data_IF_866263674891
#
_entry.id   IF_866263674891
#
_cell.length_a   1.000
_cell.length_b   1.000
_cell.length_c   1.000
_cell.angle_alpha   90.00
_cell.angle_beta   90.00
_cell.angle_gamma   90.00
#
_symmetry.space_group_name_H-M   'P 1'
#
loop_
_entity.id
_entity.type
_entity.pdbx_description
1 polymer ?
#
# COMPACT_ATOMS: atom_id res chain seq x y z
N UNK A 1 -6.07 55.29 32.60
CA UNK A 1 -7.59 56.17 31.90
C UNK A 1 -6.77 55.69 30.37
N UNK A 2 -7.77 55.11 29.46
CA UNK A 2 -8.04 55.04 27.90
C UNK A 2 -7.03 54.91 26.92
N UNK A 3 -6.69 54.07 26.52
CA UNK A 3 -6.29 53.93 25.10
C UNK A 3 -6.38 54.73 23.82
N UNK A 4 -5.53 55.11 22.91
CA UNK A 4 -6.42 54.96 21.52
C UNK A 4 -4.82 54.83 20.51
N UNK A 5 -4.40 54.26 19.54
CA UNK A 5 -5.19 53.10 18.56
C UNK A 5 -4.63 53.54 17.55
N UNK A 6 -3.41 52.81 16.89
CA UNK A 6 -3.30 52.64 15.36
C UNK A 6 -2.36 51.36 14.88
N UNK A 7 -4.14 51.15 14.40
CA UNK A 7 -3.59 49.84 13.42
C UNK A 7 -2.58 48.41 13.25
N UNK A 8 -3.31 47.12 13.77
CA UNK A 8 -2.91 46.27 13.89
C UNK A 8 -3.05 45.73 11.77
N UNK A 9 -1.97 46.27 11.08
CA UNK A 9 -1.72 45.31 9.54
C UNK A 9 -1.47 44.07 10.42
N UNK A 10 -2.44 43.19 9.74
CA UNK A 10 -2.80 41.27 10.20
C UNK A 10 -1.58 40.82 9.23
N UNK A 11 -0.52 40.94 9.75
CA UNK A 11 0.98 40.15 8.75
C UNK A 11 0.06 38.78 8.39
N UNK A 12 0.25 38.41 7.20
CA UNK A 12 -0.06 37.14 7.00
C UNK A 12 0.10 35.91 7.65
N UNK A 13 -1.00 34.89 7.98
CA UNK A 13 -0.25 34.01 8.50
C UNK A 13 0.83 33.04 7.67
N UNK A 14 1.79 33.07 7.73
CA UNK A 14 3.04 32.15 7.55
C UNK A 14 2.55 30.79 7.82
N UNK A 15 1.80 30.03 6.97
CA UNK A 15 1.95 28.46 7.14
C UNK A 15 3.21 27.70 6.99
N UNK A 16 4.20 28.28 7.66
CA UNK A 16 5.50 27.20 7.42
C UNK A 16 5.17 25.81 8.46
N UNK A 17 4.87 25.47 7.30
CA UNK A 17 5.57 23.74 7.33
C UNK A 17 7.03 23.74 7.78
N UNK A 18 7.46 22.87 8.80
CA UNK A 18 8.58 22.87 9.22
C UNK A 18 9.32 21.88 7.99
N UNK A 19 10.79 22.33 7.34
CA UNK A 19 10.92 21.93 5.98
C UNK A 19 12.36 21.11 6.34
N UNK A 20 12.36 19.99 7.09
CA UNK A 20 13.53 18.66 6.83
C UNK A 20 14.06 18.80 5.95
N UNK A 21 15.31 19.15 5.89
CA UNK A 21 16.39 18.98 4.44
C UNK A 21 17.47 17.44 4.88
N UNK A 22 17.37 16.75 4.26
CA UNK A 22 18.46 15.67 3.69
C UNK A 22 19.42 16.17 2.88
N UNK A 23 20.63 15.71 3.69
CA UNK A 23 21.83 16.14 2.14
C UNK A 23 22.96 14.91 2.58
N UNK A 24 23.17 13.91 2.01
CA UNK A 24 23.92 12.80 1.86
C UNK A 24 24.28 12.54 0.53
N UNK A 25 25.89 11.86 0.09
CA UNK A 25 26.34 11.02 -1.13
C UNK A 25 25.41 10.19 -1.17
N UNK A 26 24.83 9.31 -0.61
CA UNK A 26 24.09 7.82 -0.55
C UNK A 26 22.63 8.24 -1.13
N UNK A 27 22.17 9.83 -1.23
CA UNK A 27 21.23 10.12 -2.39
C UNK A 27 21.76 9.81 -4.07
N UNK A 28 22.76 10.04 -4.00
CA UNK A 28 23.22 9.08 -5.54
C UNK A 28 23.10 7.94 -5.90
N UNK A 29 22.54 7.28 -4.94
CA UNK A 29 22.52 6.11 -5.31
C UNK A 29 21.07 5.64 -5.72
N UNK A 30 20.35 6.63 -5.18
CA UNK A 30 18.72 6.51 -5.57
C UNK A 30 18.36 7.67 -6.97
N UNK A 31 19.27 8.07 -7.30
CA UNK A 31 19.64 8.88 -8.35
C UNK A 31 19.55 10.44 -8.42
N UNK A 32 19.62 10.99 -7.15
CA UNK A 32 19.59 12.35 -6.95
C UNK A 32 21.12 12.83 -7.28
N UNK A 33 21.06 14.43 -7.91
CA UNK A 33 22.07 15.14 -8.88
C UNK A 33 21.65 15.69 -9.75
N UNK A 34 20.53 15.97 -9.73
CA UNK A 34 19.56 16.77 -10.52
C UNK A 34 18.36 17.75 -9.91
N UNK A 35 18.14 18.99 -10.19
CA UNK A 35 17.31 19.87 -9.42
C UNK A 35 15.83 19.02 -9.90
N UNK A 36 14.61 18.78 -9.52
CA UNK A 36 13.79 18.16 -9.39
C UNK A 36 13.82 16.57 -9.61
N UNK A 37 14.78 16.24 -9.49
CA UNK A 37 15.41 14.47 -9.63
C UNK A 37 13.79 13.75 -8.30
N UNK A 38 13.29 14.20 -7.05
CA UNK A 38 12.63 13.41 -6.50
C UNK A 38 10.86 13.76 -6.83
N UNK A 39 10.99 14.53 -7.93
CA UNK A 39 9.33 14.48 -9.28
C UNK A 39 9.47 14.04 -9.76
N UNK A 40 10.35 14.20 -10.39
CA UNK A 40 10.55 13.85 -12.43
C UNK A 40 11.28 12.33 -12.35
N UNK A 41 11.75 11.31 -11.31
CA UNK A 41 12.13 10.29 -11.86
C UNK A 41 10.67 9.21 -11.26
N UNK A 42 10.11 8.05 -12.43
CA UNK A 42 8.85 8.03 -12.17
C UNK A 42 9.18 6.56 -11.63
N UNK A 43 10.55 5.89 -11.34
CA UNK A 43 10.60 4.53 -10.58
C UNK A 43 11.04 5.05 -9.19
N UNK A 44 11.05 6.28 -8.56
CA UNK A 44 11.29 6.29 -7.50
C UNK A 44 10.03 6.59 -6.78
N UNK A 45 10.32 5.52 -5.19
CA UNK A 45 9.33 5.89 -4.26
C UNK A 45 9.90 5.97 -3.09
N UNK A 46 8.96 6.82 -2.14
CA UNK A 46 9.25 7.51 -1.01
C UNK A 46 8.02 7.35 0.10
N UNK A 47 8.50 6.78 1.39
CA UNK A 47 8.04 6.59 2.40
C UNK A 47 8.29 7.50 3.06
N UNK A 48 7.68 8.06 4.11
CA UNK A 48 8.01 9.17 5.12
C UNK A 48 7.56 8.70 6.58
N UNK A 49 7.95 8.49 7.42
CA UNK A 49 7.94 8.48 8.91
C UNK A 49 8.16 9.87 9.85
N UNK A 50 8.17 10.16 11.18
CA UNK A 50 8.06 10.95 11.45
C UNK A 50 9.50 11.53 11.49
N UNK A 51 10.48 10.75 11.43
CA UNK A 51 12.08 10.70 12.12
C UNK A 51 12.75 9.93 10.81
N UNK A 52 12.08 9.73 9.89
CA UNK A 52 13.25 9.36 8.60
C UNK A 52 12.54 9.05 7.37
N UNK A 53 12.81 9.27 6.26
CA UNK A 53 12.66 8.50 4.98
C UNK A 53 13.20 7.55 4.32
N UNK A 54 12.58 6.74 3.70
CA UNK A 54 12.68 5.85 3.11
C UNK A 54 12.44 6.20 1.38
N UNK A 55 13.81 6.18 0.71
CA UNK A 55 13.33 5.92 -1.15
C UNK A 55 14.28 5.10 -1.22
N UNK A 56 13.32 4.41 -2.58
CA UNK A 56 13.89 3.23 -3.21
C UNK A 56 13.89 4.04 -4.35
N UNK A 57 15.01 3.47 -5.75
CA UNK A 57 14.40 3.39 -6.94
C UNK A 57 14.28 2.30 -7.41
N UNK A 58 14.94 1.18 -8.42
CA UNK A 58 14.18 -0.11 -9.03
C UNK A 58 15.15 -1.16 -8.12
N UNK A 59 16.28 -0.75 -7.59
CA UNK A 59 17.04 -1.93 -7.27
C UNK A 59 17.68 -1.62 -5.28
N UNK A 60 17.39 -0.36 -4.94
CA UNK A 60 18.00 0.31 -3.89
C UNK A 60 17.04 0.61 -3.13
N UNK A 61 17.02 0.57 -1.97
CA UNK A 61 16.30 1.41 -0.80
C UNK A 61 17.39 1.85 0.45
N UNK A 62 17.18 3.30 0.48
CA UNK A 62 17.56 3.81 1.04
C UNK A 62 17.25 4.60 2.35
N UNK A 63 17.06 4.47 3.16
CA UNK A 63 16.72 4.74 4.58
C UNK A 63 17.52 5.94 5.52
N UNK A 64 17.04 7.13 5.72
CA UNK A 64 17.86 7.85 6.16
C UNK A 64 17.27 8.91 7.04
N UNK A 65 17.66 9.34 8.32
CA UNK A 65 16.89 10.57 9.40
C UNK A 65 16.69 11.91 8.79
N UNK A 66 16.18 12.52 9.58
CA UNK A 66 15.91 14.03 9.52
C UNK A 66 17.35 14.29 10.37
N UNK A 67 17.72 13.83 10.87
CA UNK A 67 19.11 13.93 11.58
C UNK A 67 20.36 13.20 10.69
N UNK A 68 21.41 13.90 11.21
CA UNK A 68 22.87 13.14 10.78
C UNK A 68 22.70 11.41 11.62
N UNK A 69 21.36 10.80 11.54
CA UNK A 69 21.16 9.45 12.24
C UNK A 69 21.85 8.58 11.18
N UNK A 70 21.65 7.44 11.65
CA UNK A 70 22.51 5.73 10.79
C UNK A 70 21.33 6.04 9.08
N UNK A 71 22.20 5.42 8.70
CA UNK A 71 21.88 5.27 6.98
C UNK A 71 22.24 3.98 6.46
N UNK A 72 20.90 3.75 6.32
CA UNK A 72 20.74 1.88 6.06
C UNK A 72 20.48 2.27 4.22
N UNK A 73 21.67 1.54 4.04
CA UNK A 73 21.37 1.14 2.09
C UNK A 73 21.02 -0.64 2.66
N UNK A 74 19.76 -0.82 1.47
CA UNK A 74 19.62 -2.34 1.16
C UNK A 74 19.32 -2.42 -0.06
N UNK A 75 19.81 -3.63 -0.61
CA UNK A 75 19.98 -4.44 -2.02
C UNK A 75 19.09 -5.23 -1.79
N UNK A 76 17.66 -5.46 -2.06
CA UNK A 76 16.72 -6.90 -2.28
C UNK A 76 17.26 -7.45 -2.91
N UNK A 77 17.45 -9.12 -2.97
CA UNK A 77 17.50 -9.98 -4.05
C UNK A 77 16.31 -10.38 -4.40
N UNK A 78 16.23 -9.68 -6.09
CA UNK A 78 15.37 -9.33 -6.64
C UNK A 78 15.41 -10.13 -8.01
N UNK A 79 14.80 -10.81 -8.46
CA UNK A 79 15.00 -11.99 -9.86
C UNK A 79 15.45 -11.04 -10.81
N UNK A 80 16.78 -11.06 -11.42
CA UNK A 80 17.10 -10.75 -12.60
C UNK A 80 16.78 -11.26 -13.67
N UNK A 81 16.21 -12.45 -13.70
CA UNK A 81 15.88 -13.02 -15.34
C UNK A 81 14.52 -13.09 -15.80
N UNK A 82 13.85 -12.33 -14.13
CA UNK A 82 12.18 -12.17 -14.31
C UNK A 82 12.31 -10.23 -14.54
N UNK A 83 13.41 -9.96 -14.42
CA UNK A 83 13.17 -8.26 -14.29
C UNK A 83 12.63 -7.60 -13.19
N UNK A 84 12.31 -8.35 -12.18
CA UNK A 84 11.83 -7.68 -10.98
C UNK A 84 12.45 -6.58 -10.33
N UNK A 85 11.65 -5.43 -10.05
CA UNK A 85 11.86 -4.43 -9.21
C UNK A 85 11.07 -4.18 -8.68
N UNK A 86 11.87 -3.24 -7.76
CA UNK A 86 10.76 -2.32 -6.54
C UNK A 86 9.87 -1.57 -7.27
N UNK A 87 8.57 -1.55 -6.88
CA UNK A 87 7.59 -0.93 -7.63
C UNK A 87 6.67 0.15 -6.29
N UNK A 88 6.54 -0.52 -5.01
CA UNK A 88 6.15 0.28 -3.94
C UNK A 88 6.83 0.09 -2.89
N UNK A 89 7.01 1.23 -1.83
CA UNK A 89 7.52 1.17 -0.69
C UNK A 89 6.55 2.14 0.49
N UNK A 90 6.81 1.53 1.66
CA UNK A 90 5.71 1.90 2.75
C UNK A 90 6.22 1.65 3.81
N UNK A 91 6.03 2.65 5.42
CA UNK A 91 6.77 2.38 6.45
C UNK A 91 5.64 1.50 7.21
N UNK A 92 5.65 0.53 7.88
CA UNK A 92 4.99 -0.31 9.39
C UNK A 92 5.79 -0.09 10.15
N UNK A 93 4.69 0.74 11.34
CA UNK A 93 4.93 0.85 12.41
C UNK A 93 4.44 0.63 13.80
N UNK A 94 4.27 -0.29 14.01
CA UNK A 94 3.67 -1.12 15.31
C UNK A 94 5.02 -0.86 16.95
N UNK A 95 3.55 -0.13 17.36
CA UNK A 95 3.79 0.25 18.70
C UNK A 95 5.82 0.84 18.78
N UNK A 96 6.82 0.07 19.61
CA UNK A 96 7.98 -0.05 19.00
C UNK A 96 8.70 -0.32 17.69
N UNK A 97 7.48 -1.23 17.23
CA UNK A 97 8.88 -1.74 15.94
C UNK A 97 8.56 -1.09 14.93
N UNK A 98 9.63 -1.19 13.93
CA UNK A 98 9.97 -0.45 12.86
C UNK A 98 10.19 -1.45 11.73
N UNK A 99 9.42 -1.36 10.50
CA UNK A 99 10.10 -1.90 9.39
C UNK A 99 9.50 -1.64 7.75
N UNK A 100 10.44 -1.98 6.68
CA UNK A 100 10.02 -0.84 5.71
C UNK A 100 9.62 -2.59 5.09
N UNK A 101 8.56 -1.99 4.10
CA UNK A 101 7.38 -2.84 3.43
C UNK A 101 7.84 -2.75 1.58
N UNK A 102 8.06 -3.69 1.11
CA UNK A 102 8.25 -3.27 -0.26
C UNK A 102 7.16 -3.87 -1.13
N UNK A 103 7.08 -3.40 -2.09
CA UNK A 103 6.18 -4.31 -2.74
C UNK A 103 7.17 -4.37 -4.64
N UNK A 104 6.83 -5.83 -5.22
CA UNK A 104 7.44 -5.74 -6.22
C UNK A 104 6.98 -5.83 -7.82
N UNK A 105 7.20 -6.00 -8.57
CA UNK A 105 6.79 -5.86 -10.27
C UNK A 105 6.11 -7.02 -10.41
N UNK A 106 6.26 -8.27 -9.91
CA UNK A 106 6.14 -9.38 -9.68
C UNK A 106 4.97 -9.89 -8.70
N UNK A 107 4.64 -9.13 -7.89
CA UNK A 107 3.55 -9.02 -6.76
C UNK A 107 4.04 -9.70 -5.35
N UNK A 108 5.24 -9.25 -5.27
CA UNK A 108 5.94 -10.15 -3.94
C UNK A 108 5.94 -8.82 -2.74
N UNK A 109 5.34 -9.57 -1.91
CA UNK A 109 5.90 -8.45 -0.16
C UNK A 109 6.44 -8.79 -0.01
N UNK A 110 7.59 -8.06 0.51
CA UNK A 110 9.15 -7.97 1.40
C UNK A 110 8.81 -6.80 2.71
N UNK A 111 9.63 -7.72 3.86
CA UNK A 111 9.75 -6.71 4.78
C UNK A 111 10.72 -6.90 5.15
N UNK A 112 11.60 -5.72 5.63
CA UNK A 112 13.27 -5.61 5.86
C UNK A 112 12.90 -5.08 7.02
N UNK A 113 13.64 -5.33 8.54
CA UNK A 113 14.37 -4.42 9.11
C UNK A 113 15.43 -3.26 8.92
N UNK A 114 15.37 -2.57 10.32
CA UNK A 114 16.52 -1.40 10.16
C UNK A 114 17.80 -1.66 10.16
N UNK A 115 18.29 -3.15 10.37
CA UNK A 115 19.39 -3.21 10.21
C UNK A 115 19.53 -4.19 8.76
N UNK A 116 18.65 -3.95 7.66
CA UNK A 116 18.91 -4.52 6.20
C UNK A 116 18.86 -5.89 6.19
N UNK A 117 18.16 -6.62 7.53
CA UNK A 117 17.83 -8.11 7.01
C UNK A 117 16.08 -8.51 6.55
N UNK A 118 16.56 -8.93 5.70
CA UNK A 118 14.61 -9.42 4.80
C UNK A 118 14.17 -10.43 6.09
N UNK A 119 13.02 -9.79 6.57
CA UNK A 119 11.96 -10.03 7.30
C UNK A 119 11.18 -11.10 6.88
N UNK A 120 10.69 -10.53 5.83
CA UNK A 120 9.34 -11.74 5.03
C UNK A 120 9.36 -11.40 4.01
N UNK A 121 9.36 -12.57 3.01
CA UNK A 121 8.90 -12.60 1.84
C UNK A 121 7.66 -13.45 1.06
N UNK A 122 6.98 -12.63 0.68
CA UNK A 122 5.45 -13.18 0.07
C UNK A 122 5.12 -13.27 -1.43
N UNK A 123 4.77 -13.85 -2.30
CA UNK A 123 3.70 -13.80 -3.03
C UNK A 123 2.26 -13.60 -2.73
N UNK A 124 1.94 -12.37 -3.31
CA UNK A 124 0.34 -11.69 -2.42
C UNK A 124 -0.08 -12.00 -3.72
N UNK A 125 -0.49 -11.80 -4.92
CA UNK A 125 -1.22 -12.06 -6.21
C UNK A 125 0.05 -11.74 -7.43
N UNK A 126 -0.03 -12.79 -8.55
CA UNK A 126 0.62 -12.24 -9.35
C UNK A 126 0.80 -11.07 -10.49
N UNK A 127 1.95 -10.12 -10.55
CA UNK A 127 1.39 -8.71 -11.27
C UNK A 127 1.94 -7.53 -10.13
N UNK A 128 2.16 -6.33 -11.04
CA UNK A 128 2.61 -5.70 -9.98
C UNK A 128 2.00 -4.94 -8.78
N UNK A 129 2.62 -5.17 -7.99
CA UNK A 129 2.08 -3.87 -6.57
C UNK A 129 2.33 -2.37 -6.76
N UNK A 130 1.29 -1.93 -7.24
CA UNK A 130 1.56 -0.69 -7.50
C UNK A 130 1.94 0.76 -6.27
N UNK A 131 0.82 0.38 -5.28
CA UNK A 131 1.17 0.65 -3.88
C UNK A 131 0.62 0.46 -2.79
N UNK A 132 1.54 0.27 -1.79
CA UNK A 132 1.30 -0.06 -0.12
C UNK A 132 0.40 1.11 0.39
N UNK A 133 -0.42 0.66 1.40
CA UNK A 133 -0.96 1.90 2.03
C UNK A 133 -1.29 0.95 3.69
N UNK A 134 -0.81 1.82 4.60
CA UNK A 134 -0.96 1.36 6.17
C UNK A 134 -2.39 2.37 6.39
N UNK A 135 -3.05 1.89 7.16
CA UNK A 135 -4.31 2.87 8.22
C UNK A 135 -3.95 2.43 8.89
N UNK A 136 -4.07 2.85 10.31
CA UNK A 136 -4.41 3.25 11.95
C UNK A 136 -5.71 2.47 11.86
N UNK A 137 -6.83 1.87 11.89
CA UNK A 137 -7.96 1.44 12.26
C UNK A 137 -8.49 1.54 14.13
N UNK A 138 -9.13 2.38 13.92
CA UNK A 138 -9.73 2.80 15.65
C UNK A 138 -10.59 1.91 15.52
N UNK A 139 -10.28 0.70 16.71
CA UNK A 139 -11.09 -0.45 16.88
C UNK A 139 -12.18 -0.16 17.83
N UNK A 140 -13.24 0.53 17.62
CA UNK A 140 -14.29 1.17 18.59
C UNK A 140 -14.03 2.04 19.53
N UNK A 141 -14.96 2.81 19.88
CA UNK A 141 -14.87 3.89 20.88
C UNK A 141 -14.47 3.86 22.20
N UNK A 142 -14.54 2.61 22.55
CA UNK A 142 -14.65 1.97 23.97
C UNK A 142 -13.30 1.02 24.23
N UNK A 143 -12.43 0.69 23.79
CA UNK A 143 -11.04 0.16 23.85
C UNK A 143 -10.03 0.85 22.95
N UNK A 144 -9.00 1.17 23.81
CA UNK A 144 -8.17 1.71 22.78
C UNK A 144 -7.00 1.05 21.94
N UNK A 145 -7.87 0.01 20.93
CA UNK A 145 -6.83 -1.11 20.30
C UNK A 145 -6.99 -0.41 18.94
N UNK A 146 -5.73 0.20 18.76
CA UNK A 146 -5.36 0.52 16.71
C UNK A 146 -5.41 -0.79 16.44
N UNK A 147 -6.15 -1.04 15.59
CA UNK A 147 -5.10 -2.53 14.72
C UNK A 147 -5.31 -1.74 13.42
N UNK A 148 -3.93 -1.71 12.88
CA UNK A 148 -3.53 -1.31 11.47
C UNK A 148 -4.09 -2.05 10.13
N UNK A 149 -4.10 -1.53 9.46
CA UNK A 149 -4.56 -2.48 7.93
C UNK A 149 -3.81 -1.85 7.00
N UNK A 150 -3.28 -3.26 6.52
CA UNK A 150 -2.32 -2.97 5.35
C UNK A 150 -2.64 -3.85 4.12
N UNK A 151 -2.84 -3.06 2.86
CA UNK A 151 -3.18 -2.82 1.92
C UNK A 151 -2.02 -3.13 1.07
N UNK A 152 -2.11 -3.76 0.16
CA UNK A 152 -1.04 -3.82 -1.26
C UNK A 152 -2.42 -3.68 -2.15
N UNK A 153 -2.30 -3.04 -3.25
CA UNK A 153 -2.73 -2.23 -3.86
C UNK A 153 -2.47 -2.58 -5.14
N UNK A 154 -2.81 -3.35 -6.20
CA UNK A 154 -2.85 -3.91 -7.43
C UNK A 154 -3.89 -3.79 -8.77
N UNK A 155 -3.52 -3.48 -10.05
CA UNK A 155 -4.32 -3.17 -10.95
C UNK A 155 -5.62 -4.07 -10.65
N UNK A 156 -6.90 -3.63 -10.82
CA UNK A 156 -8.01 -3.96 -10.42
C UNK A 156 -8.24 -4.87 -9.03
N UNK A 157 -7.23 -5.03 -8.25
CA UNK A 157 -7.22 -6.08 -7.28
C UNK A 157 -6.76 -5.06 -5.89
N UNK A 158 -7.00 -5.34 -4.86
CA UNK A 158 -6.54 -5.09 -3.53
C UNK A 158 -6.29 -5.92 -2.88
N UNK A 159 -5.21 -6.19 -2.06
CA UNK A 159 -4.89 -7.32 -0.84
C UNK A 159 -5.03 -6.42 0.19
N UNK A 160 -5.64 -7.03 1.38
CA UNK A 160 -5.71 -6.48 2.65
C UNK A 160 -4.67 -7.52 3.64
N UNK A 161 -3.66 -6.99 4.63
CA UNK A 161 -3.30 -7.71 5.35
C UNK A 161 -4.07 -7.23 6.95
N UNK A 162 -4.18 -8.13 8.00
CA UNK A 162 -4.43 -7.37 9.42
C UNK A 162 -2.74 -7.13 9.83
N UNK A 163 -3.05 -5.88 10.28
CA UNK A 163 -1.89 -5.49 11.25
C UNK A 163 -1.60 -6.15 12.32
N UNK A 164 -2.56 -7.07 13.11
CA UNK A 164 -2.41 -7.48 14.24
C UNK A 164 -1.30 -9.32 13.65
N UNK A 165 -1.73 -9.45 12.47
CA UNK A 165 -0.95 -10.50 12.08
C UNK A 165 0.18 -10.19 11.63
N UNK A 166 0.58 -8.80 11.41
CA UNK A 166 2.42 -8.73 10.86
C UNK A 166 2.81 -8.33 12.35
N UNK A 167 2.00 -7.72 12.54
CA UNK A 167 2.78 -7.37 14.52
C UNK A 167 3.02 -8.35 15.17
N UNK A 168 2.63 -9.65 15.21
CA UNK A 168 2.99 -10.83 16.05
C UNK A 168 3.99 -11.41 14.92
N UNK A 169 3.54 -11.65 13.99
CA UNK A 169 5.24 -11.92 13.10
C UNK A 169 6.20 -11.24 13.22
N UNK A 170 6.13 -9.78 13.94
CA UNK A 170 7.85 -9.26 13.82
C UNK A 170 7.88 -9.23 14.97
N UNK A 171 6.89 -9.40 15.95
CA UNK A 171 7.81 -9.44 17.59
C UNK A 171 7.96 -11.33 17.54
N UNK A 172 7.46 -11.99 16.87
CA UNK A 172 8.20 -13.32 17.01
C UNK A 172 9.21 -13.39 16.27
N UNK A 173 9.82 -13.15 15.36
CA UNK A 173 11.17 -12.47 14.23
C UNK A 173 12.58 -12.04 15.33
N UNK A 174 11.81 -10.56 16.24
CA UNK A 174 12.69 -9.88 17.06
C UNK A 174 12.80 -11.00 18.07
N UNK A 175 12.33 -11.73 18.41
CA UNK A 175 12.73 -12.41 19.93
C UNK A 175 13.45 -13.39 19.69
N UNK A 176 12.71 -14.25 18.06
CA UNK A 176 14.13 -15.03 17.67
C UNK A 176 15.37 -14.78 17.47
N UNK A 177 15.49 -13.34 16.35
CA UNK A 177 16.68 -12.75 16.32
C UNK A 177 17.69 -12.23 17.50
N UNK A 178 17.08 -11.97 18.59
CA UNK A 178 17.40 -11.44 19.89
C UNK A 178 17.94 -12.77 20.48
N UNK A 179 17.54 -14.25 20.81
CA UNK A 179 17.66 -15.46 21.58
C UNK A 179 18.76 -16.03 20.60
N UNK A 180 19.21 -15.87 19.38
CA UNK A 180 20.38 -16.41 18.65
C UNK A 180 21.13 -15.89 18.84
N UNK A 181 21.31 -14.31 19.14
CA UNK A 181 22.34 -13.75 19.41
C UNK A 181 22.70 -14.26 20.45
N UNK A 182 22.16 -14.37 21.50
CA UNK A 182 22.38 -15.25 22.68
C UNK A 182 23.28 -16.41 22.81
N UNK A 183 22.83 -17.53 21.90
CA UNK A 183 23.47 -18.80 21.75
C UNK A 183 23.99 -19.11 19.91
N UNK A 184 25.68 -19.49 20.64
CA UNK A 184 26.24 -19.87 20.30
C UNK A 184 26.30 -20.56 18.83
N UNK A 185 26.79 -19.55 17.83
CA UNK A 185 27.23 -20.22 16.16
C UNK A 185 25.59 -21.05 15.93
N UNK A 186 25.47 -20.25 14.47
CA UNK A 186 24.54 -20.67 13.61
C UNK A 186 25.18 -21.25 12.65
N UNK A 187 24.73 -22.42 12.13
CA UNK A 187 25.02 -23.64 11.39
C UNK A 187 24.77 -23.10 9.99
N UNK A 188 25.62 -23.43 9.06
CA UNK A 188 25.53 -22.77 8.05
C UNK A 188 24.18 -23.64 7.02
N UNK A 189 23.41 -24.28 7.98
CA UNK A 189 21.83 -24.91 7.29
C UNK A 189 21.04 -24.01 7.69
N UNK A 190 21.18 -23.41 8.90
CA UNK A 190 19.99 -22.02 9.17
C UNK A 190 20.07 -20.71 8.29
N UNK A 191 21.26 -20.80 7.63
CA UNK A 191 21.30 -19.49 6.59
C UNK A 191 20.42 -19.81 5.23
N UNK A 192 20.52 -20.84 4.65
CA UNK A 192 19.64 -21.40 3.19
C UNK A 192 18.32 -21.44 3.73
N UNK A 193 17.67 -21.63 4.92
CA UNK A 193 16.20 -21.37 5.28
C UNK A 193 15.94 -19.68 5.56
N UNK A 194 16.72 -18.67 5.51
CA UNK A 194 16.38 -17.29 6.21
C UNK A 194 15.94 -16.85 4.33
N UNK A 195 15.74 -17.40 3.06
CA UNK A 195 15.25 -16.72 2.13
C UNK A 195 13.54 -17.64 2.38
N UNK A 196 13.22 -18.26 3.36
CA UNK A 196 11.86 -19.09 3.23
C UNK A 196 11.54 -17.52 4.40
N UNK A 197 9.27 -17.39 4.02
CA UNK A 197 8.90 -16.25 4.65
C UNK A 197 8.95 -17.25 6.32
N UNK A 198 9.33 -16.45 7.39
CA UNK A 198 9.21 -17.04 8.77
C UNK A 198 8.12 -17.14 9.18
N UNK A 199 6.91 -16.97 8.32
CA UNK A 199 5.71 -17.48 8.55
C UNK A 199 4.96 -16.64 7.10
N UNK A 200 3.49 -17.28 6.52
CA UNK A 200 2.61 -16.67 5.33
C UNK A 200 1.83 -16.51 6.15
N UNK A 201 1.89 -15.02 6.08
CA UNK A 201 0.59 -13.86 6.73
C UNK A 201 -0.64 -14.15 5.73
N UNK A 202 -1.86 -14.21 6.51
CA UNK A 202 -3.08 -14.35 5.94
C UNK A 202 -3.25 -12.61 4.96
N UNK A 203 -4.24 -13.22 4.06
CA UNK A 203 -4.83 -11.86 3.38
C UNK A 203 -5.97 -12.02 2.86
N UNK A 204 -6.71 -11.27 2.80
CA UNK A 204 -8.07 -10.79 1.61
C UNK A 204 -7.52 -10.68 0.69
N UNK A 205 -8.18 -11.02 -0.58
CA UNK A 205 -8.57 -10.44 -1.75
C UNK A 205 -9.64 -9.86 -2.21
N UNK A 206 -9.61 -8.52 -3.35
CA UNK A 206 -11.12 -8.37 -3.63
C UNK A 206 -10.79 -7.70 -5.01
N UNK A 207 -11.89 -8.34 -5.93
CA UNK A 207 -11.34 -7.93 -7.19
C UNK A 207 -12.63 -6.55 -7.25
N UNK A 208 -11.96 -5.14 -7.68
CA UNK A 208 -12.52 -4.26 -7.94
C UNK A 208 -12.31 -3.32 -8.69
N UNK A 209 -11.48 -4.36 -10.16
CA UNK A 209 -10.93 -4.22 -11.58
C UNK A 209 -12.40 -4.14 -12.51
N UNK A 210 -13.45 -4.78 -12.05
CA UNK A 210 -14.60 -4.70 -13.17
C UNK A 210 -15.41 -3.52 -13.01
N UNK A 211 -14.77 -2.43 -12.41
CA UNK A 211 -15.40 -1.25 -12.04
C UNK A 211 -14.67 0.19 -12.81
N UNK A 212 -12.93 -0.28 -13.24
CA UNK A 212 -12.22 0.57 -13.84
C UNK A 212 -10.75 0.52 -13.67
N UNK A 213 -9.89 1.27 -14.07
CA UNK A 213 -8.75 1.18 -13.49
C UNK A 213 -8.18 1.31 -12.48
N UNK A 214 -7.50 1.05 -11.58
CA UNK A 214 -7.49 1.05 -9.92
C UNK A 214 -5.76 1.72 -10.09
N UNK A 215 -5.65 3.16 -9.72
CA UNK A 215 -4.05 3.61 -10.07
C UNK A 215 -3.86 3.34 -8.52
N UNK A 216 -4.93 3.78 -7.22
CA UNK A 216 -4.71 3.44 -5.68
C UNK A 216 -6.03 2.93 -5.09
N UNK A 217 -5.69 2.73 -3.99
CA UNK A 217 -6.76 2.03 -3.18
C UNK A 217 -6.30 1.98 -1.88
N UNK A 218 -7.53 2.69 -1.14
CA UNK A 218 -7.23 2.26 0.99
C UNK A 218 -8.67 1.49 1.26
N UNK A 219 -8.31 0.69 2.49
CA UNK A 219 -9.17 0.11 3.21
C UNK A 219 -9.10 1.08 3.69
N UNK A 220 -10.85 1.83 4.62
CA UNK A 220 -10.74 2.91 5.26
C UNK A 220 -11.67 2.46 6.43
N UNK A 221 -11.82 1.43 6.54
CA UNK A 221 -12.36 0.94 8.15
C UNK A 221 -13.74 -0.12 7.48
N UNK A 222 -14.04 -0.84 9.02
CA UNK A 222 -15.13 -1.69 8.88
C UNK A 222 -16.79 -1.42 8.76
N UNK A 223 -17.24 -1.61 8.11
CA UNK A 223 -19.13 -0.70 8.09
C UNK A 223 -19.84 -1.69 8.87
N UNK A 224 -20.65 -1.18 9.70
CA UNK A 224 -21.68 -1.85 10.48
C UNK A 224 -22.79 -3.07 9.75
N UNK A 225 -23.05 -3.56 10.37
CA UNK A 225 -23.76 -4.76 9.62
C UNK A 225 -24.86 -3.68 9.41
N UNK A 226 -26.10 -4.40 7.83
CA UNK A 226 -27.06 -3.94 7.38
C UNK A 226 -27.62 -4.35 9.04
N UNK A 227 -29.11 -3.02 8.92
CA UNK A 227 -29.84 -3.12 9.61
C UNK A 227 -31.09 -4.44 10.16
N UNK A 228 -31.06 -5.10 8.77
CA UNK A 228 -31.83 -6.73 8.97
C UNK A 228 -30.85 -7.84 9.03
N UNK A 229 -29.41 -7.75 9.38
CA UNK A 229 -28.46 -8.63 9.47
C UNK A 229 -27.25 -8.49 11.13
N UNK A 230 -28.29 -7.82 11.92
CA UNK A 230 -27.79 -7.51 13.05
C UNK A 230 -27.81 -8.71 14.21
N UNK A 231 -27.83 -9.97 13.83
CA UNK A 231 -26.73 -10.90 14.87
C UNK A 231 -26.13 -12.07 13.37
N UNK A 232 -25.20 -11.25 12.28
CA UNK A 232 -24.67 -11.93 11.80
C UNK A 232 -23.16 -11.41 12.66
N UNK A 233 -22.15 -12.31 12.26
CA UNK A 233 -20.48 -12.25 12.84
C UNK A 233 -20.19 -11.73 11.78
N UNK A 234 -20.29 -11.31 10.73
CA UNK A 234 -20.10 -10.38 9.28
C UNK A 234 -19.41 -9.41 9.26
N UNK A 235 -17.86 -9.02 9.43
CA UNK A 235 -17.38 -7.95 9.44
C UNK A 235 -17.23 -7.56 7.41
N UNK A 236 -18.24 -6.35 7.52
CA UNK A 236 -17.96 -5.44 5.85
C UNK A 236 -16.70 -4.46 6.19
N UNK A 237 -16.15 -4.70 5.11
CA UNK A 237 -15.04 -3.12 4.85
C UNK A 237 -15.10 -2.30 3.87
N UNK A 238 -15.14 -0.88 4.29
CA UNK A 238 -15.10 0.01 2.96
C UNK A 238 -13.72 0.46 2.41
N UNK A 239 -14.18 -0.33 1.23
CA UNK A 239 -12.76 0.36 0.20
C UNK A 239 -12.96 1.89 -0.17
N UNK A 240 -11.82 2.44 -0.50
CA UNK A 240 -12.15 3.10 -1.72
C UNK A 240 -11.20 3.08 -3.13
N UNK A 241 -11.51 3.02 -3.79
CA UNK A 241 -10.43 2.83 -5.19
C UNK A 241 -9.95 4.14 -5.63
N UNK A 242 -9.27 4.69 -6.50
CA UNK A 242 -9.03 5.47 -7.48
C UNK A 242 -8.35 5.42 -8.39
N UNK A 243 -9.21 5.61 -9.66
CA UNK A 243 -8.42 5.23 -11.08
C UNK A 243 -7.77 6.42 -11.57
N UNK A 244 -7.45 6.27 -12.99
CA UNK A 244 -5.91 6.37 -13.41
C UNK A 244 -6.58 8.35 -13.69
N UNK A 245 -7.74 7.95 -14.31
CA UNK A 245 -8.86 9.37 -14.77
C UNK A 245 -9.15 9.96 -13.49
N UNK A 246 -8.54 9.95 -12.54
CA UNK A 246 -8.78 10.08 -11.21
C UNK A 246 -10.47 10.11 -11.21
N UNK A 247 -10.87 9.14 -11.25
CA UNK A 247 -12.53 8.70 -10.46
C UNK A 247 -12.42 7.91 -9.58
N UNK A 248 -13.00 8.62 -8.36
CA UNK A 248 -13.16 7.96 -7.26
C UNK A 248 -14.39 6.70 -6.87
N UNK A 249 -14.21 5.80 -6.30
CA UNK A 249 -14.92 4.66 -6.50
C UNK A 249 -15.06 4.15 -5.04
N UNK A 250 -16.12 4.00 -4.45
CA UNK A 250 -16.43 3.37 -2.94
C UNK A 250 -17.01 1.99 -2.72
N UNK A 251 -16.38 0.88 -2.08
CA UNK A 251 -17.06 -0.22 -2.32
C UNK A 251 -17.80 -0.74 -0.76
N UNK A 252 -18.32 -1.31 -0.92
CA UNK A 252 -18.95 -2.53 -0.10
C UNK A 252 -17.71 -3.55 0.05
N UNK A 253 -17.20 -4.03 1.01
CA UNK A 253 -16.81 -5.85 0.78
C UNK A 253 -16.41 -6.50 1.69
N UNK A 254 -17.09 -7.52 1.88
CA UNK A 254 -17.38 -9.21 2.49
C UNK A 254 -15.95 -9.88 2.83
N UNK A 255 -15.98 -10.48 3.84
CA UNK A 255 -14.79 -11.21 4.13
C UNK A 255 -15.60 -12.38 3.31
N UNK A 256 -17.04 -13.02 2.87
CA UNK A 256 -17.16 -13.79 2.27
C UNK A 256 -17.74 -14.27 0.92
N UNK A 257 -16.53 -14.62 0.51
CA UNK A 257 -16.56 -15.15 -1.01
C UNK A 257 -17.71 -15.12 -1.69
N UNK A 258 -18.70 -15.99 -1.07
CA UNK A 258 -20.61 -16.42 -1.36
C UNK A 258 -21.08 -15.06 -1.47
N UNK A 259 -20.90 -14.40 -0.68
CA UNK A 259 -21.99 -12.92 -0.44
C UNK A 259 -20.87 -11.90 -0.53
N UNK A 260 -19.91 -11.44 -1.55
CA UNK A 260 -18.99 -10.34 -1.84
C UNK A 260 -19.60 -9.96 -3.11
N UNK A 261 -20.88 -8.97 -2.54
CA UNK A 261 -21.45 -7.97 -3.12
C UNK A 261 -20.36 -6.81 -3.50
N UNK A 262 -19.40 -6.78 -4.50
CA UNK A 262 -18.80 -5.78 -4.70
C UNK A 262 -19.91 -4.48 -5.52
N UNK A 263 -20.51 -3.83 -4.67
CA UNK A 263 -21.87 -3.16 -5.30
C UNK A 263 -20.53 -1.97 -5.23
N UNK A 264 -20.68 -1.02 -6.40
CA UNK A 264 -20.20 0.02 -5.92
C UNK A 264 -21.46 1.43 -5.28
N UNK A 265 -21.02 1.90 -4.32
CA UNK A 265 -21.50 2.94 -3.56
C UNK A 265 -21.33 4.42 -4.36
N UNK A 266 -21.81 4.46 -5.52
CA UNK A 266 -21.46 5.45 -6.35
C UNK A 266 -21.49 7.08 -5.71
N UNK A 267 -20.84 7.42 -4.86
CA UNK A 267 -21.18 8.74 -4.91
C UNK A 267 -19.86 9.39 -6.21
N UNK A 268 -20.21 9.60 -7.59
CA UNK A 268 -19.25 10.30 -8.90
C UNK A 268 -19.86 11.93 -8.12
N UNK A 269 -18.26 11.96 -7.32
CA UNK A 269 -18.33 13.09 -7.17
C UNK A 269 -17.39 13.30 -8.09
N UNK A 270 -17.89 13.97 -9.05
CA UNK A 270 -17.33 14.28 -10.18
C UNK A 270 -16.55 15.65 -10.08
N UNK A 271 -15.36 16.35 -10.11
CA UNK A 271 -14.67 17.57 -9.90
C UNK A 271 -15.55 18.40 -11.04
N UNK A 272 -16.28 19.55 -10.42
CA UNK A 272 -17.11 20.43 -11.61
C UNK A 272 -15.94 21.32 -12.09
N UNK A 273 -15.65 21.12 -13.41
CA UNK A 273 -15.10 21.76 -14.53
C UNK A 273 -13.87 20.71 -14.71
N UNK A 274 -13.69 20.46 -15.44
CA UNK A 274 -13.45 20.97 -17.35
C UNK A 274 -14.46 19.92 -18.02
N UNK A 275 -15.49 20.74 -18.60
CA UNK A 275 -16.41 20.51 -19.65
C UNK A 275 -15.47 20.57 -21.00
N UNK A 276 -15.37 19.00 -21.80
CA UNK A 276 -16.03 19.10 -23.22
C UNK A 276 -16.41 17.67 -23.06
N UNK A 277 -17.78 17.16 -23.81
CA UNK A 277 -18.65 16.73 -24.57
C UNK A 277 -17.58 15.66 -25.48
N UNK A 278 -16.69 14.93 -25.53
CA UNK A 278 -16.42 13.73 -26.57
C UNK A 278 -17.56 12.55 -26.31
N UNK A 279 -18.69 12.83 -27.09
CA UNK A 279 -19.73 12.01 -27.76
C UNK A 279 -19.23 10.49 -27.94
N UNK A 280 -20.47 9.88 -27.52
CA UNK A 280 -20.72 8.94 -28.17
C UNK A 280 -21.02 9.05 -29.48
N UNK A 281 -20.53 7.33 -29.92
CA UNK A 281 -20.56 6.93 -31.78
C UNK A 281 -19.42 6.93 -32.32
N UNK A 282 -18.70 5.81 -32.18
CA UNK A 282 -18.00 5.23 -33.29
C UNK A 282 -18.65 3.55 -33.06
N UNK A 283 -19.34 3.13 -33.27
CA UNK A 283 -19.85 2.32 -34.66
C UNK A 283 -18.83 1.82 -35.32
N UNK A 284 -18.66 0.79 -35.09
CA UNK A 284 -18.37 -0.31 -36.29
C UNK A 284 -17.20 -0.39 -37.05
N UNK A 285 -16.05 -1.03 -36.65
CA UNK A 285 -15.34 -1.78 -38.12
C UNK A 285 -14.96 -2.96 -37.15
N UNK A 286 -15.08 -4.03 -38.09
CA UNK A 286 -14.28 -4.95 -37.73
C UNK A 286 -13.06 -5.30 -38.61
N UNK A 287 -12.21 -5.51 -37.86
CA UNK A 287 -11.20 -7.13 -38.88
C UNK A 287 -10.38 -7.68 -38.22
N UNK A 288 -10.70 -9.01 -37.73
CA UNK A 288 -9.49 -9.71 -37.52
C UNK A 288 -8.29 -9.61 -37.72
N UNK A 289 -7.18 -9.98 -36.58
CA UNK A 289 -6.06 -10.41 -36.65
C UNK A 289 -6.11 -11.57 -35.14
N UNK A 290 -5.95 -12.61 -35.83
CA UNK A 290 -5.50 -14.11 -34.78
C UNK A 290 -4.61 -14.03 -34.13
N UNK A 291 -3.96 -14.47 -33.30
CA UNK A 291 -2.78 -15.21 -33.10
C UNK A 291 -3.03 -15.79 -31.60
N UNK A 292 -2.37 -16.75 -30.90
CA UNK A 292 -2.91 -18.35 -29.99
C UNK A 292 -3.32 -18.34 -29.45
N UNK A 293 -4.49 -19.33 -29.23
CA UNK A 293 -4.99 -20.22 -28.45
C UNK A 293 -4.32 -20.59 -26.65
N UNK A 294 -4.55 -19.61 -25.54
CA UNK A 294 -4.53 -20.14 -24.23
C UNK A 294 -5.30 -22.00 -24.47
N UNK A 295 -4.58 -22.37 -23.71
CA UNK A 295 -5.13 -23.58 -23.16
C UNK A 295 -5.59 -23.55 -21.85
N UNK A 296 -7.11 -24.03 -22.05
CA UNK A 296 -8.52 -23.46 -20.97
C UNK A 296 -8.28 -24.25 -19.72
N UNK A 297 -7.98 -23.09 -18.43
CA UNK A 297 -8.42 -24.04 -17.39
C UNK A 297 -9.62 -23.11 -16.89
N UNK A 298 -10.78 -24.26 -16.92
CA UNK A 298 -12.04 -23.94 -16.75
C UNK A 298 -12.58 -22.52 -15.85
N UNK A 299 -13.09 -21.71 -16.07
CA UNK A 299 -13.58 -20.23 -15.42
C UNK A 299 -15.41 -20.84 -15.45
N UNK A 300 -14.93 -21.25 -13.59
CA UNK A 300 -16.19 -21.13 -12.38
C UNK A 300 -16.90 -20.20 -12.93
N UNK A 301 -18.74 -20.35 -13.01
CA UNK A 301 -19.42 -19.06 -13.29
C UNK A 301 -20.24 -18.64 -12.00
N UNK A 302 -19.54 -17.16 -12.44
CA UNK A 302 -20.30 -16.66 -11.47
C UNK A 302 -21.77 -15.80 -11.61
N UNK A 303 -22.82 -15.67 -10.67
CA UNK A 303 -24.38 -15.48 -10.37
C UNK A 303 -24.39 -13.85 -10.29
N UNK A 304 -25.67 -13.23 -10.93
CA UNK A 304 -26.00 -12.29 -10.93
C UNK A 304 -26.80 -11.89 -10.17
N UNK A 305 -27.10 -10.65 -9.75
CA UNK A 305 -28.08 -9.83 -9.48
C UNK A 305 -27.57 -8.45 -8.21
N UNK A 306 -28.02 -7.39 -9.10
CA UNK A 306 -29.42 -6.71 -8.83
C UNK A 306 -29.03 -5.65 -8.01
N UNK A 307 -29.53 -4.12 -8.21
CA UNK A 307 -29.23 -2.79 -8.14
C UNK A 307 -30.42 -2.56 -7.25
N UNK A 308 -29.76 -1.56 -6.02
CA UNK A 308 -30.42 -0.86 -5.04
C UNK A 308 -29.86 0.39 -4.98
N UNK A 309 -30.32 1.60 -5.61
CA UNK A 309 -30.13 3.07 -5.66
C UNK A 309 -31.20 3.49 -4.18
N UNK A 310 -30.15 4.46 -3.34
CA UNK A 310 -31.38 5.41 -2.67
C UNK A 310 -30.01 6.96 -2.56
#
# INVERSE_FOLDING_TARGET
MEATGLKTMSLKRSHTRELGCIACEELSDVGAGKEGWLAESPNLQCALDAHSIAVANRFVILVTGWDDGPRLRIRPELSPIESEIITALEWLVFDEIRVIAVGTSRGYLLVYSLDGHLVHRQMVCPGRIIKLRVRGTKKDLTQDSYSEEVSAVMPGVIARFDGSDIQNMLQEWFQETHARFWDEQPTKRDLDDLGNSYKRLPYQLWNVGKYGSCADAAITGIMPPPLMEVQSSQRYYRAITIGEDAVISAYRLSEDRSRSLVGAILSKVVPATFSTIASFSKRIWRSEQTSPKWSEAKPQSFAKGEFLIF
#
